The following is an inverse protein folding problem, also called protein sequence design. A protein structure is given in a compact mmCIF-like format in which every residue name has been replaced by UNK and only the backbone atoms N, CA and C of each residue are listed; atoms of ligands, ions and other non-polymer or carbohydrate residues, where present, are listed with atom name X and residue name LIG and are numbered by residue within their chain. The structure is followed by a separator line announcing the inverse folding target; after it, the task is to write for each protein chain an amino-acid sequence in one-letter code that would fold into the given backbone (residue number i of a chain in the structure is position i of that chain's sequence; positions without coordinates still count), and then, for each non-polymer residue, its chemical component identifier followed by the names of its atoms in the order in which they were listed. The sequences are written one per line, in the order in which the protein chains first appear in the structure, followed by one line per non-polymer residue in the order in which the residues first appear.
data_IF_617234556668
#
_entry.id   IF_617234556668
#
_cell.length_a   1.000
_cell.length_b   1.000
_cell.length_c   1.000
_cell.angle_alpha   90.00
_cell.angle_beta   90.00
_cell.angle_gamma   90.00
#
_symmetry.space_group_name_H-M   'P 1'
#
loop_
_entity.id
_entity.type
_entity.pdbx_description
1 polymer ?
#
# COMPACT_ATOMS: atom_id res chain seq x y z
N UNK A 1 -75.19 8.57 -25.57
CA UNK A 1 -74.22 8.98 -25.26
C UNK A 1 -72.62 8.50 -24.63
N UNK A 2 -71.54 8.29 -25.50
CA UNK A 2 -70.37 7.72 -24.78
C UNK A 2 -69.52 8.73 -24.58
N UNK A 3 -69.34 9.31 -23.19
CA UNK A 3 -68.11 10.22 -23.03
C UNK A 3 -66.82 9.47 -23.04
N UNK A 4 -66.03 9.84 -23.63
CA UNK A 4 -64.86 9.53 -23.82
C UNK A 4 -63.56 9.92 -22.38
N UNK A 5 -63.25 9.28 -22.14
CA UNK A 5 -62.12 9.13 -21.21
C UNK A 5 -61.10 10.12 -21.41
N UNK A 6 -61.13 11.63 -20.85
CA UNK A 6 -59.69 12.04 -21.11
C UNK A 6 -58.72 12.34 -19.69
N UNK A 7 -58.35 11.23 -19.18
CA UNK A 7 -57.93 11.47 -17.92
C UNK A 7 -56.50 10.51 -17.93
N UNK A 8 -56.29 9.95 -18.96
CA UNK A 8 -55.24 9.15 -19.50
C UNK A 8 -53.84 10.05 -20.08
N UNK A 9 -53.84 10.73 -20.46
CA UNK A 9 -52.88 11.79 -21.59
C UNK A 9 -52.09 12.53 -20.12
N UNK A 10 -52.91 12.97 -19.34
CA UNK A 10 -52.09 14.25 -18.84
C UNK A 10 -50.68 13.67 -17.42
N UNK A 11 -51.27 12.37 -16.97
CA UNK A 11 -50.31 11.54 -16.19
C UNK A 11 -48.97 11.22 -16.91
N UNK A 12 -49.49 10.96 -18.26
CA UNK A 12 -48.26 10.60 -19.12
C UNK A 12 -47.08 11.59 -19.18
N UNK A 13 -48.05 12.67 -19.73
CA UNK A 13 -47.34 13.65 -19.98
C UNK A 13 -46.22 14.22 -19.05
N UNK A 14 -46.92 14.70 -17.80
CA UNK A 14 -46.04 15.13 -16.73
C UNK A 14 -45.32 14.10 -16.44
N UNK A 15 -45.39 13.16 -16.60
CA UNK A 15 -43.73 12.13 -16.04
C UNK A 15 -43.17 12.24 -17.13
N UNK A 16 -43.71 12.55 -18.24
CA UNK A 16 -42.24 12.41 -19.43
C UNK A 16 -42.02 13.93 -19.30
N UNK A 17 -42.72 14.80 -19.07
CA UNK A 17 -42.30 16.21 -18.18
C UNK A 17 -41.41 16.30 -17.48
N UNK A 18 -41.44 15.57 -16.04
CA UNK A 18 -40.59 15.28 -15.08
C UNK A 18 -39.39 14.68 -15.20
N UNK A 19 -39.80 13.32 -15.86
CA UNK A 19 -38.02 12.74 -16.60
C UNK A 19 -37.50 13.93 -17.10
N UNK A 20 -38.47 14.36 -18.50
CA UNK A 20 -37.16 15.23 -19.81
C UNK A 20 -36.82 16.79 -18.64
N UNK A 21 -37.54 17.14 -17.43
CA UNK A 21 -37.01 18.10 -17.17
C UNK A 21 -36.52 17.77 -15.44
N UNK A 22 -35.90 16.58 -15.25
CA UNK A 22 -35.08 15.92 -14.59
C UNK A 22 -33.74 15.78 -15.35
N UNK A 23 -34.00 15.52 -16.82
CA UNK A 23 -32.54 14.78 -18.37
C UNK A 23 -32.57 16.37 -18.56
N UNK A 24 -33.34 17.63 -18.85
CA UNK A 24 -32.24 18.86 -19.61
C UNK A 24 -32.16 19.99 -18.31
N UNK A 25 -32.64 20.03 -17.01
CA UNK A 25 -32.45 21.02 -16.09
C UNK A 25 -31.45 20.71 -15.49
N UNK A 26 -31.00 19.67 -15.14
CA UNK A 26 -29.73 18.98 -13.80
C UNK A 26 -28.63 19.62 -14.81
N UNK A 27 -28.79 21.07 -14.71
CA UNK A 27 -26.90 21.54 -14.94
C UNK A 27 -26.24 21.94 -13.72
N UNK A 28 -27.03 20.97 -12.66
CA UNK A 28 -25.63 20.53 -11.81
C UNK A 28 -25.09 19.31 -11.88
N UNK A 29 -23.81 19.65 -11.66
CA UNK A 29 -22.59 18.92 -11.26
C UNK A 29 -23.41 17.86 -10.76
N UNK A 30 -23.44 16.32 -11.62
CA UNK A 30 -23.27 15.06 -11.44
C UNK A 30 -21.33 14.88 -10.53
N UNK A 31 -22.07 15.40 -8.83
CA UNK A 31 -20.88 15.19 -7.60
C UNK A 31 -21.34 13.34 -7.64
N UNK A 32 -20.73 12.55 -8.63
CA UNK A 32 -20.87 11.10 -8.10
C UNK A 32 -20.11 11.37 -6.59
N UNK A 33 -20.53 11.01 -5.41
CA UNK A 33 -20.12 10.99 -4.42
C UNK A 33 -18.92 10.01 -4.46
N UNK A 34 -17.69 10.56 -3.91
CA UNK A 34 -16.52 9.93 -4.25
C UNK A 34 -16.57 8.45 -3.40
N UNK A 35 -17.22 7.98 -2.73
CA UNK A 35 -17.48 6.64 -1.88
C UNK A 35 -17.80 5.86 -3.62
N UNK A 36 -18.77 6.38 -4.50
CA UNK A 36 -19.48 5.44 -5.75
C UNK A 36 -18.17 4.89 -6.58
N UNK A 37 -17.16 6.38 -6.77
CA UNK A 37 -15.92 5.83 -7.71
C UNK A 37 -15.32 4.60 -6.94
N UNK A 38 -14.99 4.86 -5.75
CA UNK A 38 -14.45 3.66 -5.08
C UNK A 38 -14.99 2.58 -5.51
N UNK A 39 -16.39 2.43 -5.13
CA UNK A 39 -17.44 0.87 -5.08
C UNK A 39 -16.75 0.44 -6.25
N UNK A 40 -16.95 1.23 -7.70
CA UNK A 40 -16.69 0.98 -9.03
C UNK A 40 -15.39 0.49 -9.06
N UNK A 41 -14.57 0.77 -8.58
CA UNK A 41 -13.46 0.69 -8.71
C UNK A 41 -12.22 -0.40 -7.67
N UNK A 42 -12.90 -1.05 -6.39
CA UNK A 42 -12.60 -1.62 -5.81
C UNK A 42 -11.74 -3.22 -6.05
N UNK A 43 -12.05 -3.60 -7.57
CA UNK A 43 -11.26 -5.11 -8.22
C UNK A 43 -9.70 -4.35 -8.45
N UNK A 44 -9.90 -3.04 -9.54
CA UNK A 44 -8.09 -2.28 -9.54
C UNK A 44 -7.82 -2.30 -8.27
N UNK A 45 -8.13 -1.40 -7.23
CA UNK A 45 -7.50 -0.70 -5.71
C UNK A 45 -7.27 -2.56 -5.33
N UNK A 46 -7.80 -3.03 -5.34
CA UNK A 46 -7.64 -4.27 -4.30
C UNK A 46 -5.98 -4.76 -4.94
N UNK A 47 -6.53 -5.18 -6.20
CA UNK A 47 -5.25 -5.59 -7.16
C UNK A 47 -4.07 -4.86 -7.01
N UNK A 48 -4.06 -3.15 -7.08
CA UNK A 48 -3.10 -2.20 -6.37
C UNK A 48 -2.16 -2.73 -5.04
N UNK A 49 -3.26 -3.03 -4.00
CA UNK A 49 -2.53 -3.60 -2.79
C UNK A 49 -2.10 -4.50 -2.75
N UNK A 50 -2.50 -5.76 -3.77
CA UNK A 50 -2.40 -6.91 -3.62
C UNK A 50 -0.67 -7.19 -4.20
N UNK A 51 -0.48 -6.57 -5.04
CA UNK A 51 0.16 -6.40 -5.88
C UNK A 51 1.35 -5.60 -5.14
N UNK A 52 1.25 -4.49 -4.35
CA UNK A 52 2.27 -3.84 -3.90
C UNK A 52 2.38 -4.78 -2.61
N UNK A 53 2.06 -5.29 -2.06
CA UNK A 53 2.49 -5.96 -0.79
C UNK A 53 3.12 -7.00 -1.32
N UNK A 54 2.39 -8.12 -2.24
CA UNK A 54 3.43 -9.44 -2.37
C UNK A 54 4.66 -9.02 -2.87
N UNK A 55 5.11 -7.46 -3.51
CA UNK A 55 6.18 -7.13 -3.67
C UNK A 55 6.90 -6.72 -2.43
N UNK A 56 6.26 -6.04 -2.01
CA UNK A 56 7.21 -5.48 -0.57
C UNK A 56 7.83 -6.91 0.37
N UNK A 57 6.71 -8.06 0.61
CA UNK A 57 7.06 -9.57 1.02
C UNK A 57 7.99 -9.93 0.48
N UNK A 58 8.17 -9.83 -0.99
CA UNK A 58 9.06 -10.54 -2.13
C UNK A 58 10.80 -10.01 -1.21
N UNK A 59 11.08 -8.65 -1.22
CA UNK A 59 12.03 -7.49 -0.90
C UNK A 59 12.45 -8.17 0.28
N UNK A 60 11.77 -8.41 1.12
CA UNK A 60 11.63 -8.96 2.92
C UNK A 60 11.83 -10.22 2.85
N UNK A 61 11.88 -11.09 1.84
CA UNK A 61 12.28 -12.47 1.93
C UNK A 61 13.61 -12.40 1.10
N UNK A 62 14.23 -11.41 1.34
CA UNK A 62 15.55 -11.60 0.11
C UNK A 62 16.47 -11.62 1.24
N UNK A 63 17.62 -11.99 1.28
CA UNK A 63 19.07 -12.21 2.26
C UNK A 63 19.27 -10.59 2.34
N UNK A 64 18.84 -9.88 3.36
CA UNK A 64 18.99 -8.25 3.10
C UNK A 64 20.23 -7.75 3.84
N UNK A 65 20.72 -9.03 4.69
CA UNK A 65 22.14 -8.91 5.61
C UNK A 65 23.32 -9.00 4.61
N UNK A 66 22.91 -9.53 3.48
CA UNK A 66 24.05 -9.70 2.24
C UNK A 66 24.62 -8.60 1.84
N UNK A 67 23.70 -7.50 2.03
CA UNK A 67 23.99 -5.99 1.21
C UNK A 67 24.61 -5.43 2.37
N UNK A 68 24.81 -4.14 1.68
CA UNK A 68 25.70 -3.06 2.22
C UNK A 68 24.84 -2.75 2.95
N UNK A 69 24.91 -1.62 4.14
CA UNK A 69 24.02 -0.77 4.84
C UNK A 69 22.85 0.22 4.27
N UNK A 70 23.77 0.58 2.58
CA UNK A 70 22.96 1.79 1.40
C UNK A 70 22.16 1.15 0.95
N UNK A 71 22.35 -0.52 0.55
CA UNK A 71 21.37 -1.37 0.19
C UNK A 71 20.32 -1.72 1.02
N UNK A 72 20.93 -2.17 2.17
CA UNK A 72 19.32 -2.29 3.17
C UNK A 72 18.79 -0.90 3.49
N UNK A 73 19.11 -0.20 3.55
CA UNK A 73 18.96 0.93 3.78
C UNK A 73 17.71 1.52 2.23
N UNK A 74 18.12 1.47 1.39
CA UNK A 74 17.10 1.31 -0.29
C UNK A 74 16.10 0.28 -0.20
N UNK A 75 16.45 -1.20 -0.14
CA UNK A 75 15.24 -2.15 0.03
C UNK A 75 14.30 -1.47 1.12
N UNK A 76 14.70 -1.20 2.45
CA UNK A 76 13.72 -0.88 3.45
C UNK A 76 12.80 0.44 3.05
N UNK A 77 13.58 1.85 2.37
CA UNK A 77 12.63 2.14 1.91
C UNK A 77 12.19 2.32 0.74
N UNK A 78 11.79 1.69 -0.30
CA UNK A 78 11.31 0.32 -1.36
C UNK A 78 10.11 -0.54 -0.96
N UNK A 79 10.72 -0.97 0.18
CA UNK A 79 9.62 -1.67 0.94
C UNK A 79 8.20 -0.63 1.15
N UNK A 80 8.99 0.38 1.88
CA UNK A 80 7.98 1.72 2.78
C UNK A 80 7.44 2.19 1.56
N UNK A 81 7.89 2.48 0.48
CA UNK A 81 6.60 3.03 -0.34
C UNK A 81 5.56 2.19 -0.36
N UNK A 82 5.88 0.97 -0.90
CA UNK A 82 4.59 -0.23 -1.21
C UNK A 82 3.71 -0.60 -0.76
N UNK A 83 4.49 -0.47 1.32
CA UNK A 83 3.45 -0.26 2.54
C UNK A 83 2.74 0.38 2.49
N UNK A 84 3.40 1.99 2.32
CA UNK A 84 2.62 3.43 2.03
C UNK A 84 1.13 2.61 1.05
N UNK A 85 1.43 2.70 -0.37
CA UNK A 85 0.49 2.39 -1.03
C UNK A 85 -0.86 0.99 -0.80
N UNK A 86 -0.45 0.19 0.07
CA UNK A 86 -0.91 -0.82 0.29
C UNK A 86 -2.06 -0.31 1.35
N UNK A 87 -1.51 0.94 2.38
CA UNK A 87 -2.06 1.52 4.13
C UNK A 87 -3.24 2.08 2.96
N UNK A 88 -2.66 3.04 2.28
CA UNK A 88 -3.92 3.98 1.23
C UNK A 88 -4.74 3.37 0.79
N UNK A 89 -4.33 2.21 -0.40
CA UNK A 89 -5.36 1.82 -0.79
C UNK A 89 -6.25 0.91 -0.25
N UNK A 90 -5.91 0.17 1.35
CA UNK A 90 -6.83 -0.18 2.11
C UNK A 90 -7.88 0.45 2.77
N UNK A 91 -7.43 1.95 3.02
CA UNK A 91 -8.08 2.90 3.82
C UNK A 91 -9.25 3.60 2.23
N UNK A 92 -9.09 3.66 1.72
CA UNK A 92 -10.09 3.77 -0.09
C UNK A 92 -10.80 1.97 -0.19
N UNK A 93 -10.23 1.14 0.04
CA UNK A 93 -11.23 0.13 0.33
C UNK A 93 -12.42 -0.09 1.63
N UNK A 94 -11.77 0.05 2.68
CA UNK A 94 -12.90 -0.17 4.10
C UNK A 94 -13.37 1.20 4.11
N UNK A 95 -13.13 2.27 3.91
CA UNK A 95 -13.79 3.75 4.37
C UNK A 95 -15.53 3.82 3.65
N UNK A 96 -15.53 2.98 2.22
CA UNK A 96 -17.35 2.95 1.44
C UNK A 96 -17.84 2.00 2.43
N UNK A 97 -17.42 0.62 3.22
CA UNK A 97 -18.13 -0.35 3.64
C UNK A 97 -18.90 0.35 4.95
N UNK A 98 -18.58 1.09 5.63
CA UNK A 98 -19.21 2.05 6.88
C UNK A 98 -20.42 1.18 7.71
N UNK A 99 -21.22 0.44 7.33
CA UNK A 99 -22.02 -0.17 7.00
C UNK A 99 -21.53 -1.28 8.35
N UNK A 100 -20.66 -1.16 9.05
CA UNK A 100 -20.01 -1.87 9.84
C UNK A 100 -19.98 -3.43 9.57
N UNK A 101 -19.64 -4.00 8.41
CA UNK A 101 -19.51 -5.15 7.52
C UNK A 101 -18.10 -5.67 7.34
N UNK A 102 -17.42 -5.09 7.23
CA UNK A 102 -16.00 -5.31 7.16
C UNK A 102 -14.96 -5.11 7.98
N UNK A 103 -15.08 -6.19 9.27
CA UNK A 103 -13.90 -6.28 10.27
C UNK A 103 -12.19 -6.57 10.25
N UNK A 104 -12.22 -7.65 8.53
CA UNK A 104 -11.78 -8.42 8.28
C UNK A 104 -10.58 -6.88 7.71
N UNK A 105 -11.27 -6.39 6.70
CA UNK A 105 -10.60 -5.16 6.27
C UNK A 105 -9.73 -4.37 7.39
N UNK A 106 -10.68 -3.95 8.28
CA UNK A 106 -9.70 -3.54 9.59
C UNK A 106 -8.88 -3.74 10.07
N UNK A 107 -8.84 -4.94 10.56
CA UNK A 107 -7.87 -5.88 10.68
C UNK A 107 -6.40 -5.94 9.68
N UNK A 108 -6.93 -5.95 8.79
CA UNK A 108 -5.78 -6.43 7.58
C UNK A 108 -4.70 -4.56 7.48
N UNK A 109 -5.63 -3.60 7.76
CA UNK A 109 -5.32 -2.02 7.80
C UNK A 109 -4.64 -1.96 8.93
N UNK A 110 -4.79 -2.35 10.00
CA UNK A 110 -4.04 -2.23 11.11
C UNK A 110 -3.09 -3.44 11.29
N UNK A 111 -2.34 -4.52 11.07
CA UNK A 111 -1.89 -5.51 10.36
C UNK A 111 -0.67 -4.67 9.63
N UNK A 112 -0.75 -4.22 8.04
CA UNK A 112 -0.33 -3.48 7.22
C UNK A 112 0.38 -2.09 8.24
N UNK A 113 -0.26 -1.32 9.21
CA UNK A 113 0.38 -0.30 10.18
C UNK A 113 1.30 -0.77 10.86
N UNK A 114 1.08 -1.87 11.51
CA UNK A 114 2.27 -2.36 12.31
C UNK A 114 3.47 -3.09 11.50
N UNK A 115 3.21 -3.67 10.50
CA UNK A 115 4.45 -3.74 9.38
C UNK A 115 5.17 -2.77 8.91
N UNK A 116 4.24 -1.35 8.86
CA UNK A 116 5.03 -0.44 8.64
C UNK A 116 6.39 0.00 9.69
N UNK A 117 5.40 0.72 10.59
CA UNK A 117 5.81 0.70 11.56
C UNK A 117 7.51 0.08 12.22
N UNK A 118 7.11 -1.41 12.34
CA UNK A 118 8.07 -2.04 12.91
C UNK A 118 9.21 -2.03 11.63
N UNK A 119 8.85 -1.86 10.49
CA UNK A 119 9.94 -1.76 9.08
C UNK A 119 10.81 -0.54 9.08
N UNK A 120 9.89 0.88 9.41
CA UNK A 120 10.46 1.71 9.86
C UNK A 120 11.42 1.91 10.84
N UNK A 121 11.33 1.25 11.99
CA UNK A 121 12.38 1.29 13.15
C UNK A 121 13.25 0.20 12.53
N UNK A 122 13.36 -0.89 11.86
CA UNK A 122 14.60 -1.63 10.89
C UNK A 122 15.52 -0.43 10.42
N UNK A 123 14.77 0.43 9.54
CA UNK A 123 15.09 1.12 8.57
C UNK A 123 15.99 2.44 9.15
N UNK A 124 15.26 2.70 10.67
CA UNK A 124 16.37 3.90 11.70
C UNK A 124 17.46 3.47 12.09
N UNK A 125 17.93 1.60 12.08
CA UNK A 125 19.02 1.57 12.71
C UNK A 125 20.07 1.60 11.79
N UNK A 126 19.76 1.02 10.47
CA UNK A 126 20.34 1.33 9.36
C UNK A 126 20.76 2.94 8.86
N UNK A 127 19.96 3.86 9.23
CA UNK A 127 20.34 5.29 9.05
C UNK A 127 21.22 5.60 10.17
N UNK A 128 20.85 5.04 11.70
CA UNK A 128 22.19 5.54 12.79
C UNK A 128 23.44 4.80 12.30
N UNK A 129 23.00 3.65 11.44
CA UNK A 129 24.75 2.85 11.48
C UNK A 129 25.40 3.72 10.33
N UNK A 130 24.31 4.39 9.06
CA UNK A 130 25.76 4.58 8.18
C UNK A 130 26.00 6.66 8.69
N UNK A 131 25.33 6.68 9.35
CA UNK A 131 25.59 8.35 10.19
C UNK A 131 26.59 8.37 10.99
N UNK A 132 26.61 7.30 11.69
CA UNK A 132 27.68 7.17 12.43
C UNK A 132 29.13 7.09 12.31
N UNK A 133 29.04 6.47 10.83
CA UNK A 133 30.26 6.39 9.78
C UNK A 133 30.43 7.40 9.00
N UNK A 134 29.82 8.20 8.51
CA UNK A 134 29.68 9.09 8.10
C UNK A 134 30.34 10.62 8.26
N UNK A 135 29.74 10.70 9.86
CA UNK A 135 29.96 11.81 10.31
C UNK A 135 31.09 11.47 12.04
N UNK A 136 32.05 10.62 11.68
CA UNK A 136 32.74 9.69 12.91
C UNK A 136 33.81 10.91 13.20
N UNK A 137 34.19 11.83 12.35
CA UNK A 137 34.77 12.98 12.28
C UNK A 137 34.39 14.21 13.10
N UNK A 138 33.16 13.96 12.95
CA UNK A 138 32.24 15.58 13.59
C UNK A 138 32.25 15.47 14.65
N UNK A 139 31.37 14.49 14.82
CA UNK A 139 31.18 13.44 16.01
C UNK A 139 31.99 13.03 16.94
N UNK A 140 33.36 12.94 16.96
CA UNK A 140 34.52 12.68 18.07
C UNK A 140 34.90 14.12 18.05
N UNK A 141 35.28 15.07 17.12
CA UNK A 141 35.38 16.49 17.34
C UNK A 141 34.54 17.51 18.39
N UNK A 142 33.03 16.98 18.58
CA UNK A 142 31.99 17.40 19.04
C UNK A 142 31.99 16.67 20.44
N UNK A 143 32.13 15.36 20.59
CA UNK A 143 31.84 14.15 22.01
C UNK A 143 33.20 14.04 22.87
N UNK A 144 34.76 13.97 21.89
CA UNK A 144 35.50 13.95 22.62
C UNK A 144 36.23 12.28 21.76
N UNK A 145 37.54 12.87 21.68
CA UNK A 145 38.51 11.50 20.92
C UNK A 145 38.46 10.20 21.29
N UNK A 146 38.40 10.17 23.11
CA UNK A 146 37.85 8.64 23.34
C UNK A 146 36.61 7.89 22.80
N UNK A 147 35.89 8.00 22.51
CA UNK A 147 34.98 7.93 22.06
C UNK A 147 34.72 7.09 20.68
N UNK A 148 35.80 6.95 19.61
CA UNK A 148 35.51 6.19 18.80
C UNK A 148 35.77 4.57 18.83
N UNK A 149 36.11 4.43 20.29
CA UNK A 149 35.86 2.78 20.90
C UNK A 149 34.46 2.50 21.04
N UNK A 150 33.86 3.56 21.68
CA UNK A 150 32.15 3.71 21.66
C UNK A 150 31.30 3.36 20.76
N UNK A 151 32.07 4.50 19.33
CA UNK A 151 30.91 3.85 18.06
C UNK A 151 30.66 2.68 17.60
N UNK A 152 32.16 2.08 17.46
CA UNK A 152 32.34 0.43 17.25
C UNK A 152 31.64 -0.42 17.77
N UNK A 153 31.29 -0.20 19.23
CA UNK A 153 30.38 -1.11 19.91
C UNK A 153 29.21 -0.39 20.00
N UNK A 154 28.45 0.62 19.46
CA UNK A 154 27.29 1.24 18.98
C UNK A 154 26.73 0.75 17.65
N UNK A 155 27.64 0.32 16.73
CA UNK A 155 27.65 -0.43 15.24
C UNK A 155 26.88 -1.35 15.43
N UNK A 156 28.28 -2.23 16.30
CA UNK A 156 27.26 -3.12 16.68
C UNK A 156 26.09 -3.51 17.30
N UNK A 157 25.84 -2.83 17.94
CA UNK A 157 24.19 -2.80 19.05
C UNK A 157 22.98 -1.97 17.62
N UNK A 158 23.71 -1.22 17.14
CA UNK A 158 22.43 -1.01 16.00
C UNK A 158 22.47 -2.23 14.93
N UNK A 159 23.46 -2.83 14.49
CA UNK A 159 23.45 -3.95 13.51
C UNK A 159 22.42 -5.39 14.23
N UNK A 160 22.80 -5.45 15.60
CA UNK A 160 22.33 -6.61 16.20
C UNK A 160 20.74 -6.24 16.50
N UNK A 161 20.28 -4.78 16.71
CA UNK A 161 19.00 -4.31 16.97
C UNK A 161 18.42 -4.31 15.74
N UNK A 162 18.85 -4.47 14.24
CA UNK A 162 18.25 -4.43 13.03
C UNK A 162 17.81 -6.21 12.75
N UNK A 163 18.87 -6.54 13.12
CA UNK A 163 18.38 -8.29 12.35
C UNK A 163 17.78 -8.56 13.72
N UNK A 164 17.33 -8.60 15.41
CA UNK A 164 16.39 -8.70 15.98
C UNK A 164 14.86 -7.89 15.42
N UNK A 165 14.83 -6.74 15.26
CA UNK A 165 13.64 -6.33 14.25
C UNK A 165 13.26 -7.14 13.08
N UNK A 166 13.84 -7.25 12.29
CA UNK A 166 14.41 -8.19 10.77
C UNK A 166 13.54 -9.50 11.20
N UNK A 167 14.24 -10.23 12.07
CA UNK A 167 13.37 -11.18 12.75
C UNK A 167 11.74 -11.60 12.88
N UNK A 168 11.45 -10.15 13.81
CA UNK A 168 10.06 -10.02 14.14
C UNK A 168 9.19 -9.47 12.72
N UNK A 169 9.87 -8.68 12.14
CA UNK A 169 9.65 -8.46 10.96
C UNK A 169 8.83 -9.90 9.72
N UNK A 170 9.81 -10.49 9.73
CA UNK A 170 9.82 -11.92 9.21
C UNK A 170 8.73 -12.79 9.97
N UNK A 171 9.21 -12.91 11.29
CA UNK A 171 7.31 -13.71 11.89
C UNK A 171 6.38 -13.09 11.62
N UNK A 172 6.12 -11.63 11.73
CA UNK A 172 4.78 -10.88 10.95
C UNK A 172 4.31 -11.58 10.17
N UNK A 173 5.08 -11.27 8.45
CA UNK A 173 5.04 -11.68 7.27
C UNK A 173 4.67 -13.41 7.19
N UNK A 174 5.06 -14.06 7.70
CA UNK A 174 5.18 -15.27 8.04
C UNK A 174 3.47 -15.75 8.37
N UNK A 175 2.99 -15.39 10.05
CA UNK A 175 2.19 -15.66 10.73
C UNK A 175 0.95 -15.10 9.82
N UNK A 176 1.14 -14.12 8.88
CA UNK A 176 -0.07 -13.03 8.50
C UNK A 176 -0.49 -13.67 6.88
N UNK A 177 0.59 -14.00 6.53
CA UNK A 177 0.54 -14.38 5.10
C UNK A 177 -1.16 -15.99 4.78
N UNK A 178 -1.04 -16.59 6.04
CA UNK A 178 -2.30 -17.69 5.45
C UNK A 178 -3.51 -16.22 5.59
N UNK A 179 -3.55 -15.75 6.06
CA UNK A 179 -4.54 -14.89 6.85
C UNK A 179 -4.90 -13.75 5.43
N UNK A 180 -4.13 -13.25 4.51
CA UNK A 180 -4.24 -12.07 3.74
C UNK A 180 -4.45 -12.83 2.14
N UNK A 181 -4.13 -14.58 2.43
CA UNK A 181 -4.35 -15.00 1.08
C UNK A 181 -5.41 -15.48 1.21
N UNK A 182 -6.14 -15.42 2.49
CA UNK A 182 -7.40 -16.49 2.39
C UNK A 182 -8.20 -14.95 2.19
N UNK A 183 -8.07 -14.18 2.94
CA UNK A 183 -8.91 -12.70 2.18
C UNK A 183 -8.94 -12.61 0.95
N UNK A 184 -7.54 -12.25 0.35
CA UNK A 184 -8.04 -12.23 -0.90
C UNK A 184 -8.57 -13.11 -2.12
N UNK A 185 -8.79 -14.20 -1.64
CA UNK A 185 -9.65 -15.23 -2.34
C UNK A 185 -10.94 -15.08 -1.82
N UNK A 186 -11.18 -15.01 -0.06
CA UNK A 186 -12.94 -14.54 -0.45
C UNK A 186 -13.45 -13.89 -0.88
N UNK A 187 -12.79 -11.89 -1.30
CA UNK A 187 -12.65 -10.74 -1.89
C UNK A 187 -13.45 -11.21 -3.46
N UNK A 188 -12.12 -12.41 -4.16
CA UNK A 188 -12.10 -12.72 -5.63
C UNK A 188 -13.72 -13.56 -5.95
N UNK A 189 -13.61 -13.87 -4.96
CA UNK A 189 -15.02 -14.35 -5.11
C UNK A 189 -16.22 -13.88 -4.66
N UNK A 190 -16.05 -12.63 -4.51
CA UNK A 190 -17.50 -11.77 -4.12
C UNK A 190 -17.50 -11.24 -5.61
N UNK A 191 -16.41 -10.60 -6.64
CA UNK A 191 -16.67 -10.64 -7.66
C UNK A 191 -17.33 -10.55 -8.55
N UNK A 192 -17.96 -10.29 -9.78
CA UNK A 192 -18.75 -10.41 -11.23
C UNK A 192 -17.49 -10.73 -12.00
N UNK A 193 -17.39 -11.69 -12.84
CA UNK A 193 -16.96 -11.83 -13.83
C UNK A 193 -16.41 -10.82 -14.88
N UNK A 194 -16.77 -9.86 -14.98
CA UNK A 194 -16.25 -8.42 -15.15
C UNK A 194 -14.99 -7.85 -14.28
N UNK A 195 -15.68 -7.68 -12.72
CA UNK A 195 -14.62 -6.87 -11.72
C UNK A 195 -13.71 -8.28 -11.81
N UNK A 196 -13.44 -9.46 -11.66
CA UNK A 196 -12.63 -10.26 -11.74
C UNK A 196 -11.62 -9.82 -12.96
N UNK A 197 -12.36 -9.86 -13.85
CA UNK A 197 -11.42 -9.68 -15.24
C UNK A 197 -10.58 -8.32 -15.36
N UNK A 198 -11.01 -7.40 -14.39
CA UNK A 198 -10.58 -6.10 -14.32
C UNK A 198 -9.28 -6.18 -13.32
N UNK A 199 -9.56 -6.95 -12.23
CA UNK A 199 -8.17 -7.43 -10.96
C UNK A 199 -7.70 -7.78 -11.92
N UNK A 200 -7.45 -8.71 -12.60
CA UNK A 200 -6.84 -9.79 -13.21
C UNK A 200 -5.70 -8.77 -14.12
N UNK A 201 -6.11 -8.04 -14.69
CA UNK A 201 -5.72 -7.07 -15.76
C UNK A 201 -4.80 -6.18 -14.87
N UNK A 202 -5.18 -5.04 -14.00
CA UNK A 202 -4.46 -4.51 -13.19
C UNK A 202 -3.78 -5.18 -12.17
N UNK A 203 -3.43 -6.40 -11.78
CA UNK A 203 -2.45 -7.31 -11.26
C UNK A 203 -1.41 -7.39 -12.11
N UNK A 204 -1.84 -7.55 -13.28
CA UNK A 204 -0.80 -7.85 -14.02
C UNK A 204 0.49 -6.52 -14.00
N UNK A 205 -0.71 -5.65 -14.69
CA UNK A 205 0.15 -4.02 -14.65
C UNK A 205 0.65 -3.31 -13.99
N UNK A 206 0.17 -3.73 -12.08
CA UNK A 206 1.06 -2.97 -11.49
C UNK A 206 2.15 -3.88 -10.96
N UNK A 207 1.92 -5.60 -11.03
CA UNK A 207 3.02 -5.95 -10.83
C UNK A 207 4.46 -6.03 -11.95
N UNK A 208 4.17 -5.28 -12.70
CA UNK A 208 5.57 -4.95 -13.86
C UNK A 208 5.42 -3.53 -13.07
N UNK A 209 4.89 -2.90 -12.76
CA UNK A 209 4.91 -1.19 -12.45
C UNK A 209 5.85 -1.65 -11.36
N UNK A 210 5.45 -2.32 -10.02
CA UNK A 210 6.05 -2.44 -9.06
C UNK A 210 7.27 -3.12 -9.04
N UNK A 211 7.66 -4.50 -10.03
CA UNK A 211 8.96 -4.67 -10.27
C UNK A 211 10.31 -4.10 -9.91
N UNK A 212 9.89 -2.83 -10.79
CA UNK A 212 11.28 -1.54 -10.95
C UNK A 212 11.58 -1.11 -9.68
N UNK A 213 10.81 -0.87 -8.37
CA UNK A 213 11.20 -0.45 -7.17
C UNK A 213 12.49 -1.00 -6.37
N UNK A 214 12.66 -2.06 -7.54
CA UNK A 214 14.38 -2.35 -6.89
C UNK A 214 15.82 -2.53 -7.40
N UNK A 215 15.32 -1.76 -8.93
CA UNK A 215 16.24 -2.13 -9.60
C UNK A 215 17.48 -0.78 -9.43
N UNK A 216 17.25 0.07 -9.11
CA UNK A 216 17.88 1.67 -8.63
C UNK A 216 19.52 1.07 -8.12
N UNK A 217 19.71 0.13 -8.31
CA UNK A 217 21.30 0.40 -8.14
C UNK A 217 22.29 -1.26 -8.69
N UNK A 218 21.71 -1.37 -9.70
CA UNK A 218 22.47 -1.67 -10.53
C UNK A 218 23.29 -0.73 -11.27
N UNK A 219 24.33 0.03 -10.75
CA UNK A 219 25.55 0.64 -11.42
C UNK A 219 26.78 0.47 -10.53
N UNK A 220 27.44 -0.76 -10.89
CA UNK A 220 28.67 -0.43 -9.84
C UNK A 220 29.50 0.07 -10.62
N UNK A 221 30.27 0.87 -9.95
CA UNK A 221 31.86 1.94 -9.80
C UNK A 221 32.55 1.28 -11.21
N UNK A 222 32.68 2.05 -12.27
CA UNK A 222 34.29 1.18 -12.57
C UNK A 222 35.04 1.86 -12.21
N UNK A 223 36.05 0.65 -11.70
CA UNK A 223 36.97 0.64 -11.22
C UNK A 223 37.99 0.55 -12.43
N UNK A 224 38.48 1.95 -12.84
CA UNK A 224 39.50 2.31 -13.44
C UNK A 224 40.92 2.18 -13.25
N UNK A 225 41.92 1.96 -13.72
CA UNK A 225 43.16 1.46 -12.91
C UNK A 225 44.13 2.32 -12.67
#
# INVERSE_FOLDING_TARGET
MRQLNSNFESGVLDRFKKTFHKMTFRGDEHIIPRDYLVVMNIAPYMARRDTAYDRAVYLLRECLFSYSEEGRNDIYSSVLKLLGICIETTRLIVSPTKDGRDEKGTAILQYLLLLNDTILAASAMVRHEMALFEDEDTLSGFIGKDISKQFRSTDEIFNNSEMNIYHCISELVDMSEPTMVKYREFMKKTFSKSNLNRYVKAFAEYQTLYGNFSKQEEKSPEVKP
#
